data_IF_455343940210
#
_entry.id   IF_455343940210
#
_cell.length_a   1.000
_cell.length_b   1.000
_cell.length_c   1.000
_cell.angle_alpha   90.00
_cell.angle_beta   90.00
_cell.angle_gamma   90.00
#
_symmetry.space_group_name_H-M   'P 1'
#
loop_
_entity.id
_entity.type
_entity.pdbx_description
1 polymer ?
#
# COMPACT_ATOMS: atom_id res chain seq x y z
N UNK A 1 -23.32 3.61 6.20
CA UNK A 1 -23.03 1.52 5.60
C UNK A 1 -24.00 1.70 4.24
N UNK A 2 -23.63 2.13 3.19
CA UNK A 2 -23.93 1.74 1.97
C UNK A 2 -24.20 0.17 1.79
N UNK A 3 -25.24 -0.32 1.55
CA UNK A 3 -25.43 -1.91 1.02
C UNK A 3 -24.41 -2.56 0.44
N UNK A 4 -25.07 -3.83 0.09
CA UNK A 4 -23.96 -4.47 -0.02
C UNK A 4 -23.39 -4.61 -1.92
N UNK A 5 -25.02 -4.23 -2.20
CA UNK A 5 -25.26 -4.38 -3.72
C UNK A 5 -24.61 -2.57 -4.03
N UNK A 6 -23.91 -1.41 -2.95
CA UNK A 6 -23.61 -0.43 -3.78
C UNK A 6 -21.97 -0.50 -3.21
N UNK A 7 -21.63 -1.57 -2.20
CA UNK A 7 -20.38 -1.78 -2.93
C UNK A 7 -19.48 -2.96 -3.93
N UNK A 8 -20.65 -3.30 -4.68
CA UNK A 8 -19.87 -3.90 -5.21
C UNK A 8 -19.71 -3.58 -6.99
N UNK A 9 -21.05 -2.34 -6.87
CA UNK A 9 -21.37 -1.39 -7.82
C UNK A 9 -19.83 -0.32 -8.19
N UNK A 10 -19.82 -0.11 -6.89
CA UNK A 10 -18.94 0.83 -6.96
C UNK A 10 -17.57 0.26 -7.14
N UNK A 11 -17.01 -0.96 -6.40
CA UNK A 11 -16.12 -1.52 -7.22
C UNK A 11 -15.92 -1.73 -8.55
N UNK A 12 -17.06 -2.14 -9.22
CA UNK A 12 -17.30 -3.04 -10.72
C UNK A 12 -16.36 -1.17 -11.37
N UNK A 13 -17.26 0.15 -10.95
CA UNK A 13 -17.43 1.07 -11.25
C UNK A 13 -15.65 1.43 -11.26
N UNK A 14 -14.97 1.27 -10.13
CA UNK A 14 -13.15 1.59 -9.57
C UNK A 14 -12.73 0.85 -10.82
N UNK A 15 -13.20 -0.91 -10.73
CA UNK A 15 -11.94 -1.15 -11.60
C UNK A 15 -11.67 -1.34 -13.28
N UNK A 16 -13.28 -0.83 -13.63
CA UNK A 16 -13.21 -0.23 -14.96
C UNK A 16 -12.85 0.57 -15.59
N UNK A 17 -12.64 1.62 -14.64
CA UNK A 17 -11.59 3.00 -14.33
C UNK A 17 -9.93 2.88 -14.70
N UNK A 18 -9.78 1.86 -13.73
CA UNK A 18 -8.67 1.60 -13.45
C UNK A 18 -8.04 0.39 -14.98
N UNK A 19 -8.67 -0.50 -15.38
CA UNK A 19 -8.33 -1.37 -16.51
C UNK A 19 -8.31 -0.61 -17.43
N UNK A 20 -9.12 0.67 -17.93
CA UNK A 20 -8.73 1.38 -19.26
C UNK A 20 -7.58 2.26 -19.13
N UNK A 21 -7.27 2.78 -17.50
CA UNK A 21 -5.97 3.22 -17.31
C UNK A 21 -4.87 2.11 -17.98
N UNK A 22 -4.63 0.96 -17.72
CA UNK A 22 -3.62 -0.17 -17.57
C UNK A 22 -3.83 -0.77 -18.81
N UNK A 23 -4.77 -0.56 -19.78
CA UNK A 23 -4.78 -1.11 -20.83
C UNK A 23 -4.39 0.30 -22.02
N UNK A 24 -4.21 1.14 -21.68
CA UNK A 24 -3.89 2.36 -22.55
C UNK A 24 -2.32 2.36 -22.48
N UNK A 25 -1.95 2.09 -21.10
CA UNK A 25 -0.36 1.79 -20.32
C UNK A 25 0.02 0.57 -21.27
N UNK A 26 -0.34 -0.20 -21.32
CA UNK A 26 0.20 -1.37 -21.59
C UNK A 26 0.03 -1.56 -23.32
N UNK A 27 -0.98 -1.30 -24.09
CA UNK A 27 -0.76 -0.44 -25.54
C UNK A 27 0.47 0.09 -25.71
N UNK A 28 0.93 1.15 -24.95
CA UNK A 28 1.76 1.72 -25.73
C UNK A 28 2.87 1.46 -24.86
N UNK A 29 3.52 0.52 -24.20
CA UNK A 29 4.50 -0.32 -23.83
C UNK A 29 5.09 -1.32 -24.62
N UNK A 30 3.87 -1.85 -25.27
CA UNK A 30 3.56 -2.59 -26.23
C UNK A 30 4.40 -2.47 -27.40
N UNK A 31 3.81 -1.48 -28.22
CA UNK A 31 4.27 -0.82 -29.12
C UNK A 31 5.40 -0.10 -29.06
N UNK A 32 6.42 0.07 -28.13
CA UNK A 32 7.67 0.99 -27.68
C UNK A 32 8.28 0.24 -26.43
N UNK A 33 9.04 -1.30 -26.77
CA UNK A 33 9.76 -2.07 -25.44
C UNK A 33 11.04 -1.47 -25.25
N UNK A 34 10.72 -0.45 -24.67
CA UNK A 34 11.62 0.68 -24.05
C UNK A 34 12.00 -0.11 -22.18
N UNK A 35 13.35 -0.50 -21.83
CA UNK A 35 14.10 -0.54 -20.12
C UNK A 35 13.29 0.50 -19.98
N UNK A 36 12.74 0.07 -18.69
CA UNK A 36 12.51 1.35 -17.28
C UNK A 36 11.65 1.68 -18.01
N UNK A 37 10.73 1.70 -19.34
CA UNK A 37 9.44 2.77 -19.48
C UNK A 37 8.62 2.86 -18.17
N UNK A 38 8.42 3.99 -17.98
CA UNK A 38 7.54 4.45 -16.29
C UNK A 38 6.37 4.88 -17.67
N UNK A 39 5.05 5.42 -16.60
CA UNK A 39 4.04 5.91 -17.32
C UNK A 39 4.17 7.60 -17.35
N UNK A 40 5.44 7.83 -16.56
CA UNK A 40 6.00 9.53 -16.28
C UNK A 40 7.02 9.19 -18.08
N UNK A 41 7.49 8.70 -18.18
CA UNK A 41 8.62 8.65 -19.53
C UNK A 41 7.49 9.25 -21.11
N UNK A 42 6.21 8.38 -21.19
CA UNK A 42 5.13 8.10 -21.75
C UNK A 42 4.56 9.35 -22.22
N UNK A 43 4.34 10.23 -21.07
CA UNK A 43 4.20 11.31 -20.50
C UNK A 43 5.01 12.63 -21.04
N UNK A 44 5.89 12.57 -20.63
CA UNK A 44 7.30 13.70 -21.11
C UNK A 44 6.86 13.78 -23.07
N UNK A 45 7.13 12.02 -23.53
CA UNK A 45 7.03 11.97 -24.67
C UNK A 45 6.03 12.49 -26.10
N UNK A 46 4.72 11.87 -25.45
CA UNK A 46 3.55 11.95 -26.23
C UNK A 46 2.43 13.53 -26.09
N UNK A 47 3.14 13.84 -24.47
CA UNK A 47 1.92 14.74 -24.06
C UNK A 47 2.67 16.49 -24.03
N UNK A 48 3.79 16.52 -23.16
CA UNK A 48 4.33 17.63 -22.58
C UNK A 48 5.82 17.02 -21.51
N UNK A 49 6.53 18.06 -21.60
CA UNK A 49 7.63 17.67 -20.70
C UNK A 49 7.09 18.07 -19.20
N UNK A 50 6.19 18.74 -18.68
CA UNK A 50 5.65 19.35 -17.91
C UNK A 50 4.82 18.09 -17.02
N UNK A 51 3.68 17.48 -17.93
CA UNK A 51 3.25 16.23 -17.65
C UNK A 51 3.73 15.11 -17.43
N UNK A 52 4.93 14.77 -18.40
CA UNK A 52 5.40 13.69 -17.59
C UNK A 52 6.99 13.75 -16.26
N UNK A 53 6.92 15.28 -15.87
CA UNK A 53 7.55 15.60 -14.38
C UNK A 53 6.35 15.39 -13.51
N UNK A 54 5.44 15.69 -13.63
CA UNK A 54 4.19 15.72 -12.44
C UNK A 54 3.94 13.80 -12.01
N UNK A 55 3.59 13.03 -13.58
CA UNK A 55 3.33 11.80 -13.14
C UNK A 55 4.41 11.27 -12.39
N UNK A 56 5.64 11.61 -12.61
CA UNK A 56 7.14 11.02 -11.74
C UNK A 56 6.87 11.18 -10.64
N UNK A 57 6.33 12.47 -9.32
CA UNK A 57 6.70 13.15 -8.72
C UNK A 57 5.44 12.54 -8.42
N UNK A 58 4.26 12.19 -8.66
CA UNK A 58 3.04 11.53 -8.25
C UNK A 58 3.41 9.95 -8.04
N UNK A 59 4.29 9.49 -8.83
CA UNK A 59 4.36 8.05 -8.43
C UNK A 59 5.17 7.72 -7.37
N UNK A 60 6.36 8.68 -7.43
CA UNK A 60 6.88 9.02 -5.70
C UNK A 60 6.77 8.84 -4.63
N UNK A 61 5.60 10.10 -4.75
CA UNK A 61 4.72 10.11 -3.74
C UNK A 61 4.04 9.08 -3.27
N UNK A 62 2.92 8.54 -3.88
CA UNK A 62 2.18 7.35 -3.66
C UNK A 62 3.15 6.07 -2.98
N UNK A 63 4.80 5.87 -3.52
CA UNK A 63 4.84 4.99 -2.90
C UNK A 63 5.80 5.31 -1.40
N UNK A 64 5.81 6.65 -1.28
CA UNK A 64 6.71 7.07 0.00
C UNK A 64 5.43 7.23 0.85
N UNK A 65 4.11 7.88 0.58
CA UNK A 65 2.81 7.60 1.62
C UNK A 65 2.60 5.90 2.12
N UNK A 66 2.38 4.98 0.98
CA UNK A 66 2.22 3.73 1.07
C UNK A 66 2.80 2.80 2.21
N UNK A 67 4.47 3.65 2.05
CA UNK A 67 5.51 3.11 2.85
C UNK A 67 5.26 3.11 4.79
N UNK A 68 4.96 4.91 4.81
CA UNK A 68 4.74 5.17 6.15
C UNK A 68 3.75 4.75 6.42
N UNK A 69 2.72 4.26 5.59
CA UNK A 69 0.87 4.01 6.05
C UNK A 69 1.51 2.23 6.57
N UNK A 70 2.38 1.90 5.49
CA UNK A 70 2.54 0.04 6.43
C UNK A 70 3.44 0.14 7.33
N UNK A 71 4.50 0.94 7.73
CA UNK A 71 5.27 1.42 8.54
C UNK A 71 4.35 1.33 10.09
N UNK A 72 3.13 2.43 9.97
CA UNK A 72 2.63 2.75 11.07
C UNK A 72 1.72 1.84 11.65
N UNK A 73 1.05 0.84 10.82
CA UNK A 73 0.03 -0.38 10.25
C UNK A 73 1.47 -1.59 11.53
N UNK A 74 2.43 -1.72 10.62
CA UNK A 74 3.39 -2.30 11.46
C UNK A 74 4.33 -2.53 12.73
N UNK A 75 4.29 -0.90 13.57
CA UNK A 75 4.28 -0.92 14.92
C UNK A 75 3.54 -1.62 15.32
N UNK A 76 2.13 -0.84 15.03
CA UNK A 76 0.63 -1.17 15.76
C UNK A 76 0.85 -2.46 15.60
N UNK A 77 0.50 -3.14 14.51
CA UNK A 77 0.36 -4.76 14.99
C UNK A 77 1.83 -5.55 15.86
N UNK A 78 2.60 -5.16 16.48
CA UNK A 78 3.27 -5.37 16.83
C UNK A 78 3.55 -5.35 18.24
N UNK A 79 2.67 -3.84 18.48
CA UNK A 79 2.47 -3.48 20.10
C UNK A 79 1.06 -4.57 20.38
N UNK A 80 0.32 -5.16 19.26
CA UNK A 80 -0.58 -5.55 19.71
C UNK A 80 -0.36 -7.35 20.21
N UNK A 81 0.78 -7.51 19.53
CA UNK A 81 1.18 -9.00 19.14
C UNK A 81 1.83 -9.03 20.58
N UNK A 82 2.82 -8.06 20.83
CA UNK A 82 3.01 -8.54 22.65
C UNK A 82 2.27 -8.53 24.18
N UNK A 83 1.39 -7.68 23.56
CA UNK A 83 0.35 -7.51 24.51
C UNK A 83 -1.07 -8.80 24.73
N UNK A 84 -0.85 -9.35 23.23
CA UNK A 84 -1.86 -10.77 23.16
C UNK A 84 -0.76 -11.60 23.71
N UNK A 85 0.64 -12.34 23.28
CA UNK A 85 1.87 -12.86 23.68
C UNK A 85 1.64 -12.75 25.41
N UNK A 86 2.04 -11.80 26.06
CA UNK A 86 1.78 -11.27 27.22
C UNK A 86 0.35 -11.77 27.98
N UNK A 87 -0.32 -11.22 27.29
CA UNK A 87 -1.79 -11.44 28.21
C UNK A 87 -2.05 -13.58 28.12
N UNK A 88 -1.28 -13.89 27.28
CA UNK A 88 -0.88 -15.65 27.22
C UNK A 88 -0.13 -16.39 27.77
N UNK A 89 0.87 -15.39 28.22
CA UNK A 89 2.31 -15.92 29.55
C UNK A 89 1.26 -15.95 30.76
N UNK A 90 0.60 -14.91 30.97
CA UNK A 90 -0.18 -14.79 32.40
C UNK A 90 -1.08 -15.66 32.64
N UNK A 91 -1.79 -16.39 31.40
CA UNK A 91 -2.76 -17.31 31.36
C UNK A 91 -1.92 -18.73 31.62
N UNK A 92 -0.65 -18.91 31.75
CA UNK A 92 0.11 -19.94 31.72
C UNK A 92 0.14 -20.65 30.64
N UNK A 93 -0.90 -20.53 29.28
CA UNK A 93 -0.68 -20.94 27.83
C UNK A 93 0.29 -20.56 26.84
N UNK A 94 1.41 -19.71 27.41
CA UNK A 94 2.77 -19.43 26.73
C UNK A 94 3.79 -19.34 27.85
N UNK A 95 4.86 -19.70 26.83
CA UNK A 95 6.25 -19.94 28.29
C UNK A 95 6.70 -18.65 28.56
N UNK A 96 6.86 -18.26 30.09
CA UNK A 96 7.13 -17.32 31.31
C UNK A 96 8.00 -16.36 30.75
N UNK A 97 8.89 -16.97 29.66
CA UNK A 97 9.72 -15.65 29.36
C UNK A 97 9.21 -14.39 28.53
N UNK A 98 8.22 -14.73 28.19
CA UNK A 98 7.13 -13.66 27.46
C UNK A 98 6.72 -12.78 28.48
N UNK A 99 6.39 -12.47 29.87
CA UNK A 99 6.07 -12.11 31.04
C UNK A 99 7.00 -11.08 31.76
N UNK A 100 8.12 -10.94 31.00
CA UNK A 100 9.00 -9.74 31.02
C UNK A 100 9.13 -8.67 30.37
N UNK A 101 7.92 -7.85 31.09
CA UNK A 101 8.09 -6.22 30.80
C UNK A 101 9.30 -5.57 30.64
N UNK A 102 9.56 -4.72 29.80
CA UNK A 102 10.45 -3.68 29.93
C UNK A 102 10.38 -2.61 31.31
N UNK A 103 11.11 -2.07 31.51
CA UNK A 103 11.12 -1.04 32.96
C UNK A 103 10.63 0.20 32.51
N UNK A 104 9.44 0.24 31.35
CA UNK A 104 8.24 1.40 30.77
C UNK A 104 7.06 0.62 31.21
N UNK A 105 6.97 -0.58 31.77
CA UNK A 105 5.51 -1.34 31.79
C UNK A 105 5.20 -1.66 30.24
N UNK A 106 5.95 -1.58 29.02
CA UNK A 106 5.80 -2.34 28.12
C UNK A 106 5.89 -3.41 28.00
N UNK A 107 4.78 -4.75 27.32
CA UNK A 107 5.35 -6.16 27.09
C UNK A 107 6.13 -6.49 26.30
#
# INVERSE_FOLDING_TARGET
MGGPCFLSMAYVLMSLLVYGIVMETTELSSYLPVRGSSVSYFGSRYVSNSLGFVLGWIYWYIFAISLASAWSAGNLYLYLSSRALYSMALVGTAPRFFAKCTKSGVP
#
